data_IF_877960471702
#
_entry.id   IF_877960471702
#
_cell.length_a   1.000
_cell.length_b   1.000
_cell.length_c   1.000
_cell.angle_alpha   90.00
_cell.angle_beta   90.00
_cell.angle_gamma   90.00
#
_symmetry.space_group_name_H-M   'P 1'
#
loop_
_entity.id
_entity.type
_entity.pdbx_description
1 polymer ?
#
# COMPACT_ATOMS: atom_id res chain seq x y z
N UNK A 1 9.39 -44.12 47.24
CA UNK A 1 10.66 -43.34 47.75
C UNK A 1 11.54 -43.57 46.82
N UNK A 2 12.15 -42.25 46.70
CA UNK A 2 13.31 -41.96 45.62
C UNK A 2 13.06 -41.45 44.02
N UNK A 3 13.26 -40.12 44.02
CA UNK A 3 13.80 -39.55 42.96
C UNK A 3 15.35 -39.48 42.88
N UNK A 4 16.39 -39.39 41.54
CA UNK A 4 16.62 -38.01 41.21
C UNK A 4 16.63 -38.26 39.94
N UNK A 5 16.12 -37.26 38.74
CA UNK A 5 17.01 -36.61 37.90
C UNK A 5 17.62 -36.96 36.55
N UNK A 6 18.30 -36.53 35.73
CA UNK A 6 18.19 -34.58 34.76
C UNK A 6 18.09 -35.26 33.57
N UNK A 7 17.97 -34.16 32.89
CA UNK A 7 18.04 -33.22 31.74
C UNK A 7 18.18 -35.03 30.40
N UNK A 8 17.19 -34.76 28.99
CA UNK A 8 17.11 -32.94 28.04
C UNK A 8 17.55 -33.41 26.56
N UNK A 9 17.45 -33.59 26.07
CA UNK A 9 17.02 -32.93 24.22
C UNK A 9 18.14 -33.33 23.35
N UNK A 10 17.45 -34.33 22.48
CA UNK A 10 18.08 -34.23 20.89
C UNK A 10 17.47 -33.21 19.85
N UNK A 11 17.37 -33.17 18.60
CA UNK A 11 18.71 -33.71 17.84
C UNK A 11 19.60 -32.43 16.88
N UNK A 12 20.85 -32.82 16.25
CA UNK A 12 21.50 -33.10 14.75
C UNK A 12 20.40 -32.01 13.81
N UNK A 13 20.79 -31.61 13.03
CA UNK A 13 21.41 -31.40 11.66
C UNK A 13 22.82 -30.48 11.18
N UNK A 14 23.61 -30.96 10.53
CA UNK A 14 25.02 -30.10 10.14
C UNK A 14 24.97 -30.31 8.62
N UNK A 15 26.19 -29.48 8.07
CA UNK A 15 26.30 -29.72 6.36
C UNK A 15 25.70 -29.53 5.40
N UNK A 16 26.45 -28.63 4.23
CA UNK A 16 27.39 -28.01 3.34
C UNK A 16 27.09 -26.94 2.34
N UNK A 17 27.68 -25.90 2.28
CA UNK A 17 28.99 -25.31 1.82
C UNK A 17 29.31 -25.25 0.46
N UNK A 18 29.73 -24.19 -0.36
CA UNK A 18 30.16 -23.98 -1.65
C UNK A 18 30.10 -23.73 -3.30
N UNK A 19 29.86 -22.65 -3.96
CA UNK A 19 30.71 -21.47 -4.49
C UNK A 19 30.61 -21.26 -5.69
N UNK A 20 30.97 -20.07 -5.76
CA UNK A 20 31.23 -19.35 -7.10
C UNK A 20 30.42 -18.62 -8.40
N UNK A 21 30.67 -17.47 -8.31
CA UNK A 21 31.17 -16.92 -9.76
C UNK A 21 30.87 -15.39 -9.72
N UNK A 22 31.94 -14.64 -9.84
CA UNK A 22 32.57 -12.99 -10.30
C UNK A 22 31.86 -12.83 -11.79
N UNK A 23 31.22 -11.93 -12.19
CA UNK A 23 31.03 -11.85 -13.56
C UNK A 23 29.98 -10.58 -13.72
N UNK A 24 29.57 -9.34 -13.35
CA UNK A 24 31.01 -8.12 -14.27
C UNK A 24 30.56 -6.93 -13.21
N UNK A 25 32.06 -6.62 -12.73
CA UNK A 25 32.41 -5.68 -12.10
C UNK A 25 32.06 -4.38 -12.95
N UNK A 26 30.45 -3.48 -12.78
CA UNK A 26 30.48 -2.12 -12.80
C UNK A 26 30.32 -1.29 -12.02
N UNK A 27 31.55 -1.25 -11.36
CA UNK A 27 31.62 0.04 -10.54
C UNK A 27 30.39 1.09 -10.22
N UNK A 28 29.50 0.58 -9.91
CA UNK A 28 28.14 1.66 -9.53
C UNK A 28 28.87 2.38 -8.22
N UNK A 29 29.77 3.57 -8.61
CA UNK A 29 29.44 4.33 -7.23
C UNK A 29 28.55 4.43 -6.44
N UNK A 30 28.65 3.80 -5.16
CA UNK A 30 27.64 4.05 -4.29
C UNK A 30 27.33 5.58 -4.56
N UNK A 31 26.65 6.72 -5.22
CA UNK A 31 25.81 7.62 -4.98
C UNK A 31 25.42 7.60 -3.36
N UNK A 32 26.83 7.94 -2.69
CA UNK A 32 25.73 7.95 -1.44
C UNK A 32 25.17 9.68 -1.60
N UNK A 33 23.91 9.48 -1.57
CA UNK A 33 22.81 10.62 -1.36
C UNK A 33 23.10 10.89 -0.23
N UNK A 34 23.47 12.07 0.21
CA UNK A 34 23.52 12.52 1.47
C UNK A 34 21.78 12.11 2.05
N UNK A 35 21.64 11.78 3.26
CA UNK A 35 20.37 11.67 3.77
C UNK A 35 19.60 12.78 3.84
N UNK A 36 18.66 13.17 3.25
CA UNK A 36 17.65 14.84 3.58
C UNK A 36 17.10 14.18 4.57
N UNK A 37 16.98 15.34 5.51
CA UNK A 37 15.48 15.76 5.96
C UNK A 37 14.26 15.87 5.16
N UNK A 38 13.21 15.64 5.71
CA UNK A 38 12.12 15.99 4.96
C UNK A 38 11.68 17.02 4.90
N UNK A 39 11.64 17.63 3.57
CA UNK A 39 11.20 18.61 3.14
C UNK A 39 9.80 19.52 3.41
N UNK A 40 9.86 20.97 3.85
CA UNK A 40 8.65 21.49 4.36
C UNK A 40 8.21 21.38 2.50
N UNK A 41 6.98 21.47 2.19
CA UNK A 41 6.60 21.14 0.99
C UNK A 41 5.81 22.47 0.96
N UNK A 42 5.23 23.03 -0.49
CA UNK A 42 4.71 24.08 0.00
C UNK A 42 3.48 23.89 -1.06
N UNK A 43 3.29 22.35 -1.73
CA UNK A 43 2.05 22.09 -2.27
C UNK A 43 2.16 20.99 -2.17
N UNK A 44 1.25 19.81 -1.95
CA UNK A 44 1.01 18.57 -2.92
C UNK A 44 1.60 18.26 -3.97
N UNK A 45 1.63 18.88 -4.79
CA UNK A 45 2.16 18.47 -6.35
C UNK A 45 3.72 18.84 -6.11
N UNK A 46 4.51 19.45 -5.20
CA UNK A 46 5.99 19.94 -4.86
C UNK A 46 6.10 18.64 -4.29
N UNK A 47 5.29 18.23 -3.24
CA UNK A 47 5.68 17.07 -2.63
C UNK A 47 5.30 15.55 -3.32
N UNK A 48 4.50 15.42 -4.52
CA UNK A 48 4.32 14.26 -5.18
C UNK A 48 5.74 14.37 -6.43
N UNK A 49 6.06 15.71 -6.96
CA UNK A 49 7.41 15.68 -7.53
C UNK A 49 8.50 15.30 -6.86
N UNK A 50 8.48 15.20 -5.20
CA UNK A 50 10.17 14.88 -5.05
C UNK A 50 9.73 13.48 -4.18
N UNK A 51 8.42 13.09 -4.36
CA UNK A 51 8.17 11.52 -4.00
C UNK A 51 8.81 10.73 -5.31
N UNK A 52 8.59 10.85 -6.63
CA UNK A 52 8.90 10.61 -7.59
C UNK A 52 10.35 10.10 -7.86
N UNK A 53 10.94 11.48 -7.47
CA UNK A 53 12.56 11.71 -7.28
C UNK A 53 13.06 10.86 -6.72
N UNK A 54 12.20 10.43 -5.28
CA UNK A 54 13.01 9.56 -4.67
C UNK A 54 12.34 8.43 -3.97
N UNK A 55 11.37 8.09 -4.72
CA UNK A 55 11.16 6.97 -4.63
C UNK A 55 10.88 6.14 -6.13
N UNK A 56 11.95 4.99 -6.76
CA UNK A 56 11.08 4.91 -8.02
C UNK A 56 9.65 4.12 -8.18
N UNK A 57 9.34 3.02 -6.79
CA UNK A 57 8.55 2.36 -6.83
C UNK A 57 7.23 3.66 -7.12
N UNK A 58 7.34 4.81 -6.17
CA UNK A 58 6.51 5.63 -6.41
C UNK A 58 6.23 6.10 -7.83
N UNK A 59 7.02 6.45 -8.31
CA UNK A 59 7.11 7.02 -10.00
C UNK A 59 6.83 6.21 -10.85
N UNK A 60 7.13 4.79 -10.61
CA UNK A 60 6.31 3.72 -11.29
C UNK A 60 4.80 3.42 -10.93
N UNK A 61 4.21 3.89 -9.75
CA UNK A 61 2.73 3.87 -9.52
C UNK A 61 1.98 5.33 -10.14
N UNK A 62 2.90 6.54 -10.23
CA UNK A 62 2.35 7.70 -10.56
C UNK A 62 2.63 7.69 -12.22
N UNK A 63 3.59 7.49 -13.03
CA UNK A 63 3.39 7.18 -14.24
C UNK A 63 2.16 6.29 -15.05
N UNK A 64 2.00 5.30 -14.26
CA UNK A 64 1.02 3.91 -14.43
C UNK A 64 -0.47 5.09 -14.50
N UNK A 65 -1.08 5.59 -13.21
CA UNK A 65 -1.86 6.01 -13.02
C UNK A 65 -1.96 7.42 -13.79
N UNK A 66 -0.63 8.18 -14.52
CA UNK A 66 -1.07 9.44 -15.22
C UNK A 66 -1.51 9.00 -16.66
N UNK A 67 -1.27 7.61 -17.09
CA UNK A 67 -1.45 7.24 -18.50
C UNK A 67 -3.21 7.65 -18.69
N UNK A 68 -3.86 7.59 -17.32
CA UNK A 68 -5.40 7.63 -17.77
C UNK A 68 -6.07 9.04 -17.51
N UNK A 69 -4.67 9.96 -17.20
CA UNK A 69 -4.60 11.43 -16.84
C UNK A 69 -3.96 11.95 -15.45
N UNK A 70 -3.19 13.62 -15.87
CA UNK A 70 -2.50 13.56 -14.61
C UNK A 70 -3.24 13.84 -13.35
N UNK A 71 -2.74 13.47 -12.51
CA UNK A 71 -2.93 13.34 -11.10
C UNK A 71 -2.73 15.04 -10.93
N UNK A 72 -4.36 15.02 -10.01
CA UNK A 72 -4.37 16.65 -9.54
C UNK A 72 -4.89 16.64 -8.44
N UNK A 73 -4.92 17.36 -7.34
CA UNK A 73 -4.90 18.07 -5.83
C UNK A 73 -6.09 18.86 -5.20
N UNK A 74 -6.61 18.22 -4.19
CA UNK A 74 -7.33 19.42 -3.39
C UNK A 74 -7.82 19.36 -2.16
N UNK A 75 -8.86 19.96 -1.66
CA UNK A 75 -8.61 19.98 0.10
C UNK A 75 -10.05 19.02 0.50
N UNK A 76 -9.67 18.07 1.39
CA UNK A 76 -11.15 17.43 1.62
C UNK A 76 -11.68 18.22 3.51
N UNK A 77 -12.90 18.25 3.11
CA UNK A 77 -13.20 19.83 4.43
C UNK A 77 -13.59 19.18 5.46
N UNK A 78 -14.59 18.14 5.36
CA UNK A 78 -15.01 17.26 6.37
C UNK A 78 -14.65 15.68 6.72
N UNK A 79 -13.66 15.43 6.56
CA UNK A 79 -13.37 13.61 6.75
C UNK A 79 -11.72 13.55 6.83
N UNK A 80 -11.31 13.18 7.80
CA UNK A 80 -9.69 12.92 8.55
C UNK A 80 -9.19 12.20 6.83
N UNK A 81 -8.13 11.79 6.98
CA UNK A 81 -7.46 11.14 5.82
C UNK A 81 -7.41 11.53 4.39
N UNK A 82 -7.06 10.58 3.65
CA UNK A 82 -7.81 11.38 2.04
C UNK A 82 -8.60 10.26 1.61
N UNK A 83 -8.87 11.10 0.06
CA UNK A 83 -9.86 10.33 -0.70
C UNK A 83 -9.27 10.78 -2.19
N UNK A 84 -9.99 9.69 -2.84
CA UNK A 84 -9.49 9.65 -4.63
C UNK A 84 -11.17 9.86 -5.64
N UNK A 85 -11.45 11.20 -6.26
CA UNK A 85 -12.10 11.64 -6.57
C UNK A 85 -12.27 11.01 -8.62
N UNK A 86 -13.16 10.64 -8.72
CA UNK A 86 -12.99 10.26 -10.73
C UNK A 86 -14.13 11.12 -10.85
N UNK A 87 -13.37 11.97 -12.40
CA UNK A 87 -14.59 12.73 -12.63
C UNK A 87 -14.07 12.99 -14.20
N UNK A 88 -14.78 14.03 -14.67
CA UNK A 88 -14.37 14.21 -16.51
C UNK A 88 -13.10 14.84 -16.17
N UNK A 89 -12.15 15.93 -15.52
CA UNK A 89 -11.18 16.37 -15.71
C UNK A 89 -10.09 15.81 -15.36
N UNK A 90 -10.20 14.41 -14.71
CA UNK A 90 -9.42 13.50 -14.36
C UNK A 90 -9.05 12.65 -13.55
N UNK A 91 -7.72 12.41 -12.57
CA UNK A 91 -7.69 12.03 -10.93
C UNK A 91 -7.35 12.71 -10.22
N UNK A 92 -8.10 12.84 -8.77
CA UNK A 92 -7.61 14.17 -7.84
C UNK A 92 -7.72 13.63 -6.75
N UNK A 93 -6.48 13.32 -6.07
CA UNK A 93 -5.99 13.01 -4.66
C UNK A 93 -6.78 14.44 -3.94
N UNK A 94 -8.14 14.36 -2.38
CA UNK A 94 -8.21 14.99 -1.91
C UNK A 94 -7.58 14.72 -0.45
N UNK A 95 -7.02 15.70 -0.15
CA UNK A 95 -6.33 15.26 2.00
C UNK A 95 -6.87 15.88 2.38
N UNK A 96 -7.25 15.30 3.24
CA UNK A 96 -7.89 16.73 4.63
C UNK A 96 -6.88 17.69 5.01
N UNK A 97 -7.98 18.96 5.12
CA UNK A 97 -6.72 20.34 5.28
C UNK A 97 -6.16 19.87 6.70
N UNK A 98 -6.30 19.16 7.70
CA UNK A 98 -6.02 18.66 9.15
C UNK A 98 -4.51 18.13 9.01
N UNK A 99 -4.50 17.22 7.83
CA UNK A 99 -3.00 16.61 7.60
C UNK A 99 -2.08 17.55 7.39
N UNK A 100 -0.99 17.52 7.76
CA UNK A 100 0.64 18.30 7.50
C UNK A 100 1.50 17.51 7.63
N UNK A 101 2.12 17.88 7.11
CA UNK A 101 3.97 17.49 7.06
C UNK A 101 4.22 15.95 6.97
N UNK A 102 5.07 15.50 7.19
CA UNK A 102 5.52 13.87 6.98
C UNK A 102 3.84 12.75 7.24
N UNK A 103 2.82 13.00 8.07
CA UNK A 103 1.50 12.35 7.97
C UNK A 103 0.91 12.73 6.70
N UNK A 104 0.74 14.35 6.26
CA UNK A 104 0.19 14.12 4.95
C UNK A 104 0.83 13.68 3.53
N UNK A 105 2.36 13.46 4.02
CA UNK A 105 2.89 12.91 2.96
C UNK A 105 2.43 11.22 2.72
N UNK A 106 2.12 10.74 3.79
CA UNK A 106 2.26 9.09 3.90
C UNK A 106 0.94 9.04 3.29
N UNK A 107 -0.18 9.82 3.83
CA UNK A 107 -1.78 9.66 3.19
C UNK A 107 -1.66 10.29 2.03
N UNK A 108 -0.94 10.86 1.28
CA UNK A 108 -0.26 10.73 -0.30
C UNK A 108 0.14 10.15 -1.04
N UNK A 109 0.89 9.35 -0.58
CA UNK A 109 1.26 7.51 -0.89
C UNK A 109 0.29 6.88 -1.18
N UNK A 110 -0.53 6.63 0.19
CA UNK A 110 -1.79 5.88 0.17
C UNK A 110 -2.41 6.02 -0.90
N UNK A 111 -3.05 7.29 -1.18
CA UNK A 111 -4.39 7.50 -1.96
C UNK A 111 -3.44 7.68 -3.34
N UNK A 112 -2.18 7.64 -3.96
CA UNK A 112 -1.65 7.31 -4.85
C UNK A 112 -1.76 5.70 -4.89
N UNK A 113 -1.32 5.29 -3.86
CA UNK A 113 -1.56 3.32 -4.34
C UNK A 113 -2.97 3.19 -4.52
N UNK A 114 -3.69 3.97 -4.50
CA UNK A 114 -5.46 3.37 -4.26
C UNK A 114 -5.62 3.89 -5.26
N UNK A 115 -5.34 5.33 -6.40
CA UNK A 115 -5.61 5.08 -7.62
C UNK A 115 -4.19 4.11 -8.50
N UNK A 116 -3.71 3.91 -8.26
CA UNK A 116 -2.77 2.73 -8.77
C UNK A 116 -3.46 1.44 -9.24
N UNK A 117 -4.35 0.93 -8.00
CA UNK A 117 -5.10 -0.20 -7.84
C UNK A 117 -6.20 -0.29 -8.39
N UNK A 118 -6.99 0.98 -9.26
CA UNK A 118 -8.16 0.84 -9.29
C UNK A 118 -8.29 0.21 -10.76
N UNK A 119 -7.64 -0.22 -11.27
CA UNK A 119 -8.01 -0.83 -12.42
C UNK A 119 -8.31 -2.66 -11.94
N UNK A 120 -7.78 -2.82 -11.35
CA UNK A 120 -7.64 -4.23 -10.46
C UNK A 120 -9.21 -4.40 -9.67
N UNK A 121 -9.63 -3.47 -8.90
CA UNK A 121 -10.88 -3.36 -8.72
C UNK A 121 -11.82 -3.12 -9.59
N UNK A 122 -11.59 -2.08 -10.79
CA UNK A 122 -12.62 -1.80 -12.01
C UNK A 122 -12.58 -3.76 -12.41
N UNK A 123 -11.78 -4.18 -12.80
CA UNK A 123 -11.57 -5.89 -13.12
C UNK A 123 -12.50 -6.93 -12.59
N UNK A 124 -12.38 -6.81 -11.33
CA UNK A 124 -13.04 -7.22 -10.17
C UNK A 124 -14.18 -6.89 -10.40
N UNK A 125 -15.34 -5.74 -10.32
CA UNK A 125 -16.65 -5.16 -10.88
C UNK A 125 -16.67 -5.78 -11.67
N UNK A 126 -16.15 -5.90 -12.94
CA UNK A 126 -16.68 -5.98 -14.49
C UNK A 126 -16.92 -7.57 -14.49
N UNK A 127 -15.83 -8.42 -13.62
CA UNK A 127 -15.81 -10.08 -13.28
C UNK A 127 -17.24 -10.03 -12.97
N UNK A 128 -18.16 -9.35 -11.87
CA UNK A 128 -19.26 -9.48 -11.12
C UNK A 128 -20.42 -9.15 -11.78
N UNK A 129 -20.29 -7.65 -13.06
CA UNK A 129 -20.79 -7.92 -13.57
C UNK A 129 -21.24 -9.43 -14.91
N UNK A 130 -20.32 -9.08 -15.57
CA UNK A 130 -20.31 -10.08 -16.31
C UNK A 130 -20.84 -11.86 -15.95
N UNK A 131 -20.96 -11.97 -14.54
CA UNK A 131 -21.23 -13.37 -13.96
C UNK A 131 -19.86 -14.29 -13.46
N UNK A 132 -18.78 -13.40 -14.09
CA UNK A 132 -17.35 -14.62 -14.31
C UNK A 132 -17.16 -14.56 -12.16
N UNK A 133 -17.54 -13.53 -11.72
CA UNK A 133 -17.70 -13.74 -10.04
C UNK A 133 -19.20 -13.71 -9.71
N UNK A 134 -19.78 -15.21 -8.97
CA UNK A 134 -20.77 -15.26 -9.15
C UNK A 134 -21.16 -15.33 -7.46
N UNK A 135 -20.64 -14.86 -6.05
CA UNK A 135 -21.06 -14.86 -5.10
C UNK A 135 -20.47 -13.67 -4.44
N UNK A 136 -20.68 -12.85 -3.35
CA UNK A 136 -20.82 -11.72 -2.63
C UNK A 136 -19.06 -12.01 -1.76
N UNK A 137 -18.97 -13.44 -1.43
CA UNK A 137 -17.96 -13.57 -0.65
C UNK A 137 -16.56 -13.82 -1.39
N UNK A 138 -16.32 -14.59 -2.41
CA UNK A 138 -15.57 -14.24 -3.73
C UNK A 138 -15.23 -12.84 -4.06
N UNK A 139 -16.13 -11.98 -4.44
CA UNK A 139 -15.98 -10.65 -4.45
C UNK A 139 -15.24 -9.69 -3.11
N UNK A 140 -16.05 -9.96 -1.99
CA UNK A 140 -15.12 -9.09 -1.25
C UNK A 140 -14.03 -9.31 -0.99
N UNK A 141 -13.78 -11.03 -0.63
CA UNK A 141 -12.08 -11.17 -1.14
C UNK A 141 -11.11 -10.67 -2.00
N UNK A 142 -11.68 -11.59 -2.95
CA UNK A 142 -10.85 -10.26 -4.47
C UNK A 142 -10.29 -8.79 -4.28
N UNK A 143 -11.63 -7.72 -3.92
CA UNK A 143 -11.16 -6.62 -3.20
C UNK A 143 -10.68 -6.25 -2.13
N UNK A 144 -10.67 -7.37 -0.93
CA UNK A 144 -9.44 -7.22 0.01
C UNK A 144 -8.34 -7.07 -0.03
N UNK A 145 -8.41 -8.26 -0.83
CA UNK A 145 -6.55 -8.95 -1.03
C UNK A 145 -6.34 -7.65 -2.36
N UNK A 146 -6.96 -6.89 -3.34
CA UNK A 146 -6.25 -6.02 -3.49
C UNK A 146 -6.04 -5.00 -2.59
N UNK A 147 -6.93 -4.56 -1.92
CA UNK A 147 -6.14 -3.63 -0.47
C UNK A 147 -4.95 -3.58 0.33
N UNK A 148 -4.87 -5.18 0.68
CA UNK A 148 -4.09 -5.83 1.47
C UNK A 148 -2.51 -5.61 0.38
N UNK A 149 -2.89 -5.60 -0.47
CA UNK A 149 -1.25 -5.06 -1.81
C UNK A 149 -1.42 -3.92 -1.55
N UNK A 150 -2.40 -3.33 -1.52
CA UNK A 150 -2.07 -1.51 -1.37
C UNK A 150 -1.30 -1.62 -0.08
N UNK A 151 -1.34 -1.81 0.87
CA UNK A 151 -0.59 -1.76 2.14
C UNK A 151 1.00 -2.39 1.67
N UNK A 152 1.27 -3.34 1.21
CA UNK A 152 2.39 -3.60 0.67
C UNK A 152 3.50 -2.95 -0.10
N UNK A 153 2.65 -2.01 -1.11
CA UNK A 153 3.08 -1.17 -2.13
C UNK A 153 3.44 0.30 -1.16
N UNK A 154 2.96 0.72 -0.41
CA UNK A 154 2.96 1.73 0.87
C UNK A 154 4.08 1.02 1.27
N UNK A 155 4.44 0.26 2.33
CA UNK A 155 4.81 -0.52 2.58
C UNK A 155 6.74 0.14 1.64
N UNK A 156 6.06 -0.22 0.57
CA UNK A 156 7.70 -0.23 -0.34
C UNK A 156 8.14 1.54 -0.59
N UNK A 157 7.18 1.93 -0.84
CA UNK A 157 7.40 3.40 -0.91
C UNK A 157 8.22 3.84 0.48
N UNK A 158 7.35 3.67 1.69
CA UNK A 158 8.51 4.24 2.60
C UNK A 158 9.84 3.37 3.01
N UNK A 159 10.12 2.51 2.61
CA UNK A 159 11.06 1.37 2.80
C UNK A 159 12.19 2.25 1.47
N UNK A 160 11.76 2.50 0.51
CA UNK A 160 12.86 3.68 -0.58
C UNK A 160 13.21 5.03 0.29
N UNK A 161 12.07 5.51 1.13
CA UNK A 161 11.83 7.32 1.63
C UNK A 161 13.32 6.76 2.68
N UNK A 162 13.45 5.44 3.45
CA UNK A 162 14.00 5.19 4.47
C UNK A 162 15.68 5.07 4.22
N UNK A 163 15.61 5.14 3.09
CA UNK A 163 17.22 5.06 2.21
C UNK A 163 17.52 6.43 1.87
N UNK A 164 16.98 7.12 2.08
CA UNK A 164 17.10 8.63 1.47
C UNK A 164 16.64 9.61 2.74
N UNK A 165 16.25 9.08 3.74
CA UNK A 165 15.34 10.66 4.97
C UNK A 165 16.64 10.20 5.77
N UNK A 166 17.06 11.55 6.20
CA UNK A 166 18.16 11.35 7.49
C UNK A 166 16.92 11.05 8.70
N UNK A 167 17.87 10.00 9.50
CA UNK A 167 16.87 9.80 10.33
C UNK A 167 15.69 8.87 10.48
N UNK A 168 15.70 8.01 9.43
CA UNK A 168 14.87 7.06 8.50
C UNK A 168 13.57 7.88 8.19
N UNK A 169 12.54 7.03 8.73
CA UNK A 169 10.89 7.33 8.16
C UNK A 169 10.40 8.22 9.37
N UNK A 170 10.12 9.20 9.70
CA UNK A 170 9.05 10.08 10.52
C UNK A 170 7.89 9.32 11.32
N UNK A 171 7.97 9.01 12.87
CA UNK A 171 6.83 8.26 13.25
C UNK A 171 5.10 9.01 12.66
N UNK A 172 5.04 10.62 12.23
CA UNK A 172 4.48 10.37 11.81
C UNK A 172 3.41 10.11 10.61
N UNK A 173 4.55 9.64 9.59
CA UNK A 173 4.07 8.92 8.59
C UNK A 173 3.14 7.37 8.82
N UNK A 174 3.27 6.51 10.11
CA UNK A 174 3.43 5.47 10.53
C UNK A 174 1.91 5.39 11.24
N UNK A 175 1.87 6.63 12.30
CA UNK A 175 0.64 7.17 12.81
C UNK A 175 -0.88 6.79 12.98
N UNK A 176 -0.69 7.30 11.42
CA UNK A 176 -2.22 6.72 10.83
C UNK A 176 -2.52 5.15 10.46
N UNK A 177 -1.57 4.86 10.41
CA UNK A 177 -1.77 3.46 9.69
C UNK A 177 -2.09 2.24 11.24
N UNK A 178 -0.61 2.48 12.14
CA UNK A 178 -1.02 2.33 13.29
C UNK A 178 -0.33 3.17 14.77
N UNK A 179 -0.74 4.05 15.75
CA UNK A 179 -0.52 4.66 16.26
C UNK A 179 0.57 4.04 17.70
N UNK A 180 0.50 2.52 17.49
CA UNK A 180 1.79 2.09 18.35
C UNK A 180 2.97 1.85 17.48
N UNK A 181 3.46 2.31 16.40
CA UNK A 181 4.22 2.14 14.93
C UNK A 181 4.99 2.84 15.68
N UNK A 182 6.31 3.02 15.63
CA UNK A 182 7.32 3.91 16.16
C UNK A 182 8.63 3.48 14.86
N UNK A 183 8.82 2.67 14.47
CA UNK A 183 9.73 2.89 13.35
C UNK A 183 9.46 2.15 11.79
N UNK A 184 9.80 1.78 10.88
CA UNK A 184 9.28 0.86 9.52
C UNK A 184 9.70 -0.32 9.99
N UNK A 185 10.79 -0.89 10.43
CA UNK A 185 11.01 -2.30 10.94
C UNK A 185 9.89 -2.60 11.89
N UNK A 186 8.89 -2.06 12.62
CA UNK A 186 8.01 -1.84 13.62
C UNK A 186 6.65 -2.02 12.74
N UNK A 187 6.63 -1.87 11.60
CA UNK A 187 5.74 -1.71 10.71
C UNK A 187 5.62 -3.13 9.66
N UNK A 188 5.12 -4.15 10.23
CA UNK A 188 5.04 -5.65 9.88
C UNK A 188 3.88 -5.78 9.02
N UNK A 189 3.69 -6.29 8.30
CA UNK A 189 2.53 -6.69 7.46
C UNK A 189 1.85 -7.70 8.18
N UNK A 190 0.53 -8.13 8.27
CA UNK A 190 -0.17 -9.10 9.07
C UNK A 190 -0.10 -9.88 7.90
N UNK A 191 -0.35 -11.43 8.35
CA UNK A 191 -0.53 -12.45 7.13
C UNK A 191 -1.85 -12.19 6.43
N UNK A 192 -2.50 -11.95 5.49
CA UNK A 192 -3.53 -12.22 4.19
C UNK A 192 -4.84 -12.49 4.92
N UNK A 193 -4.66 -13.50 5.64
CA UNK A 193 -5.70 -14.15 6.16
C UNK A 193 -6.18 -13.28 7.48
N UNK A 194 -5.29 -13.39 8.94
CA UNK A 194 -5.62 -12.09 9.35
C UNK A 194 -5.81 -10.75 9.08
N UNK A 195 -5.47 -9.82 8.03
CA UNK A 195 -6.09 -8.57 7.36
C UNK A 195 -7.42 -9.14 6.87
N UNK A 196 -7.73 -10.04 6.31
CA UNK A 196 -9.21 -10.49 6.01
C UNK A 196 -10.20 -10.31 6.94
N UNK A 197 -9.32 -11.01 8.11
CA UNK A 197 -11.01 -11.67 9.31
C UNK A 197 -10.49 -9.86 9.84
N UNK A 198 -9.55 -9.32 10.20
CA UNK A 198 -9.60 -7.82 10.91
C UNK A 198 -10.65 -6.69 9.84
N UNK A 199 -10.59 -7.08 8.29
CA UNK A 199 -11.85 -6.12 7.52
C UNK A 199 -12.99 -6.88 7.49
N UNK A 200 -13.12 -7.95 7.78
CA UNK A 200 -14.76 -8.36 8.02
C UNK A 200 -15.34 -8.14 9.31
N UNK A 201 -14.40 -8.25 10.22
CA UNK A 201 -14.48 -7.67 12.15
C UNK A 201 -15.09 -6.71 11.99
N UNK A 202 -14.30 -5.02 11.27
CA UNK A 202 -14.67 -4.25 11.04
C UNK A 202 -15.79 -3.53 10.06
N UNK A 203 -16.63 -4.41 9.76
CA UNK A 203 -17.45 -4.14 9.23
C UNK A 203 -17.27 -4.14 7.04
N UNK A 204 -15.80 -3.67 7.59
CA UNK A 204 -15.08 -3.18 5.68
C UNK A 204 -15.53 -3.89 4.49
N UNK A 205 -15.32 -5.46 4.97
CA UNK A 205 -16.01 -6.59 3.80
C UNK A 205 -17.02 -6.71 3.46
N UNK A 206 -18.26 -6.26 4.58
CA UNK A 206 -19.64 -6.24 4.14
C UNK A 206 -20.45 -4.95 3.27
N UNK A 207 -19.14 -3.98 3.13
CA UNK A 207 -19.51 -3.03 2.56
C UNK A 207 -19.52 -3.74 0.82
N UNK A 208 -18.27 -4.65 0.39
CA UNK A 208 -18.11 -4.85 -0.67
C UNK A 208 -19.20 -6.17 -1.00
N UNK A 209 -20.06 -6.73 -0.09
CA UNK A 209 -20.73 -7.84 -0.05
C UNK A 209 -22.01 -7.01 -0.59
N UNK A 210 -22.18 -5.74 -0.03
CA UNK A 210 -23.24 -4.77 -0.60
C UNK A 210 -23.08 -4.56 -2.00
N UNK A 211 -21.76 -3.93 -1.96
CA UNK A 211 -21.09 -3.52 -3.68
C UNK A 211 -21.49 -4.55 -4.70
N UNK A 212 -21.34 -5.86 -4.28
CA UNK A 212 -21.39 -6.96 -5.51
C UNK A 212 -22.91 -6.78 -5.94
N UNK A 213 -23.88 -6.66 -5.14
CA UNK A 213 -25.24 -6.30 -5.63
C UNK A 213 -25.35 -5.23 -6.68
N UNK A 214 -25.09 -4.35 -6.08
CA UNK A 214 -24.95 -3.13 -7.04
C UNK A 214 -24.30 -3.49 -8.56
N UNK A 215 -23.07 -3.92 -8.33
CA UNK A 215 -22.53 -4.41 -9.58
C UNK A 215 -23.13 -5.34 -10.72
N UNK A 216 -23.93 -6.34 -9.74
CA UNK A 216 -24.98 -6.95 -10.43
C UNK A 216 -26.29 -6.95 -10.84
N UNK A 217 -26.44 -5.64 -10.42
CA UNK A 217 -27.81 -4.75 -11.09
C UNK A 217 -27.38 -3.64 -12.47
N UNK A 218 -26.28 -3.55 -12.44
CA UNK A 218 -25.20 -2.70 -13.39
C UNK A 218 -24.93 -4.09 -14.84
N UNK A 219 -25.18 -4.95 -14.52
CA UNK A 219 -25.32 -5.68 -15.76
C UNK A 219 -25.47 -5.62 -17.06
N UNK A 220 -24.85 -5.56 -18.48
CA UNK A 220 -26.02 -5.11 -19.30
C UNK A 220 -26.91 -6.14 -19.63
N UNK A 221 -27.87 -5.23 -19.89
CA UNK A 221 -29.38 -6.20 -19.96
C UNK A 221 -28.70 -7.06 -21.57
N UNK A 222 -29.15 -8.34 -21.38
CA UNK A 222 -29.02 -9.08 -22.45
C UNK A 222 -30.02 -8.30 -23.60
N UNK A 223 -29.51 -8.22 -25.06
CA UNK A 223 -30.02 -7.73 -25.81
C UNK A 223 -30.89 -9.05 -26.41
N UNK A 224 -32.06 -8.90 -26.36
CA UNK A 224 -33.20 -10.06 -26.37
C UNK A 224 -32.89 -10.09 -27.98
#
# INVERSE_FOLDING_TARGET
MSTPAFMRHLPYIALVAVAWCVFALSIITPCHAQPIALPDFASDLEAHAWLRKHSPYYNTMAEEVEKEGAVSYGVLEARTGGLVERGSGGRRILLSKELKGACRLSVQIFELTNLYQQRQHDAVDERARSGSIKTPEEFGLLHELIEYDGLRYHRFVLAELEAVLEGGIPREMLTWINPELTNLVSYELPLAFEFVEAQAKSGHTAHYHEWFWTQKREAPKAAR
#
